data_IF_319418868008
#
_entry.id   IF_319418868008
#
_cell.length_a   1.000
_cell.length_b   1.000
_cell.length_c   1.000
_cell.angle_alpha   90.00
_cell.angle_beta   90.00
_cell.angle_gamma   90.00
#
_symmetry.space_group_name_H-M   'P 1'
#
loop_
_entity.id
_entity.type
_entity.pdbx_description
1 polymer ?
#
# COMPACT_ATOMS: atom_id res chain seq x y z
N UNK A 1 15.86 -12.61 30.39
CA UNK A 1 15.27 -11.58 30.83
C UNK A 1 15.82 -10.49 30.96
N UNK A 2 15.69 -8.95 30.43
CA UNK A 2 15.76 -7.99 30.58
C UNK A 2 14.61 -6.72 30.27
N UNK A 3 13.94 -6.66 30.60
CA UNK A 3 12.98 -5.67 30.92
C UNK A 3 13.72 -4.45 30.62
N UNK A 4 13.76 -3.43 29.24
CA UNK A 4 13.64 -1.77 29.25
C UNK A 4 11.96 -1.33 28.63
N UNK A 5 11.98 -1.17 29.76
CA UNK A 5 10.89 0.25 29.89
C UNK A 5 11.68 1.42 28.89
N UNK A 6 11.07 1.73 28.52
CA UNK A 6 11.28 3.22 27.83
C UNK A 6 10.00 4.53 27.52
N UNK A 7 9.74 4.72 28.88
CA UNK A 7 8.54 5.77 28.94
C UNK A 7 8.86 6.66 27.73
N UNK A 8 7.75 7.91 26.72
CA UNK A 8 7.90 8.54 26.09
C UNK A 8 6.47 9.54 26.20
N UNK A 9 6.66 9.83 27.00
CA UNK A 9 4.94 11.11 27.19
C UNK A 9 5.81 12.56 27.19
N UNK A 10 5.73 13.58 26.09
CA UNK A 10 5.48 14.43 26.64
C UNK A 10 5.48 15.00 25.33
N UNK A 11 3.98 15.38 25.30
CA UNK A 11 3.00 17.06 23.96
C UNK A 11 4.14 17.63 24.48
N UNK A 12 4.35 19.16 23.45
CA UNK A 12 4.12 20.27 23.71
C UNK A 12 3.83 21.28 22.64
N UNK A 13 2.70 21.55 22.36
CA UNK A 13 2.53 22.55 21.36
C UNK A 13 3.58 23.86 21.13
N UNK A 14 4.15 24.27 19.67
CA UNK A 14 4.39 25.27 19.39
C UNK A 14 3.46 26.18 18.23
N UNK A 15 3.36 27.22 19.31
CA UNK A 15 2.34 28.75 18.11
C UNK A 15 3.09 28.94 17.07
N UNK A 16 2.63 29.53 15.82
CA UNK A 16 3.33 29.89 15.05
C UNK A 16 3.07 31.26 14.75
N UNK A 17 3.58 32.46 14.65
CA UNK A 17 2.80 33.67 15.01
C UNK A 17 3.81 34.12 13.29
N UNK A 18 2.35 34.10 12.61
CA UNK A 18 2.69 34.97 11.10
C UNK A 18 3.23 36.59 11.49
N UNK A 19 4.48 36.76 10.58
CA UNK A 19 5.11 37.88 10.07
C UNK A 19 5.59 38.11 8.68
N UNK A 20 4.11 38.60 7.85
CA UNK A 20 4.66 39.61 6.58
C UNK A 20 5.82 40.57 6.88
N UNK A 21 6.74 40.51 5.69
CA UNK A 21 7.06 41.63 5.17
C UNK A 21 7.63 41.32 4.04
N UNK A 22 6.79 42.12 3.10
CA UNK A 22 7.34 41.91 1.65
C UNK A 22 8.37 43.27 1.60
N UNK A 23 9.89 42.93 0.78
CA UNK A 23 10.18 44.35 0.21
C UNK A 23 11.63 43.65 -0.58
N UNK A 24 11.18 44.03 -1.97
CA UNK A 24 12.32 43.96 -3.26
C UNK A 24 14.11 43.96 -2.51
N UNK A 25 14.88 43.18 -3.52
CA UNK A 25 16.33 43.48 -3.66
C UNK A 25 16.96 42.79 -4.43
N UNK A 26 17.61 42.51 -5.81
CA UNK A 26 17.77 42.33 -6.79
C UNK A 26 19.14 42.79 -6.47
N UNK A 27 20.31 41.42 -6.57
CA UNK A 27 21.61 41.70 -7.08
C UNK A 27 22.89 40.72 -6.68
N UNK A 28 22.90 39.55 -7.65
CA UNK A 28 24.26 39.19 -7.75
C UNK A 28 24.83 39.62 -9.32
N UNK A 29 26.31 39.92 -9.56
CA UNK A 29 26.68 38.79 -9.59
C UNK A 29 28.57 39.30 -9.05
N UNK A 30 29.90 38.49 -8.72
CA UNK A 30 30.65 38.88 -8.91
C UNK A 30 31.68 37.35 -8.49
N UNK A 31 32.44 37.04 -9.54
CA UNK A 31 33.55 35.72 -9.52
C UNK A 31 34.89 36.29 -8.48
N UNK A 32 35.43 34.90 -8.20
CA UNK A 32 36.90 34.51 -7.52
C UNK A 32 37.30 33.82 -7.07
N UNK A 33 37.81 33.05 -8.44
CA UNK A 33 38.80 32.10 -7.70
C UNK A 33 40.26 32.04 -7.28
N UNK A 34 40.21 31.03 -6.49
CA UNK A 34 41.23 30.66 -5.64
C UNK A 34 41.52 29.46 -5.21
N UNK A 35 42.62 28.81 -5.71
CA UNK A 35 43.15 27.05 -5.24
C UNK A 35 44.05 27.28 -3.99
N UNK A 36 43.88 26.35 -3.08
CA UNK A 36 44.90 26.34 -1.93
C UNK A 36 44.74 24.71 -1.29
N UNK A 37 45.92 24.18 -1.67
CA UNK A 37 45.94 22.98 -1.37
C UNK A 37 46.43 21.83 0.66
N UNK A 38 45.74 21.45 0.69
CA UNK A 38 46.46 21.04 2.48
C UNK A 38 45.68 19.91 2.53
N UNK A 39 46.93 19.16 2.38
CA UNK A 39 46.29 17.22 3.31
C UNK A 39 46.66 17.54 4.53
N UNK A 40 45.78 16.25 5.19
CA UNK A 40 45.45 15.60 6.50
C UNK A 40 44.29 14.16 6.35
N UNK A 41 44.31 13.54 6.67
CA UNK A 41 45.14 11.92 7.56
C UNK A 41 43.83 11.34 8.41
N UNK A 42 43.49 10.24 7.33
CA UNK A 42 43.04 9.09 8.38
C UNK A 42 41.96 9.46 9.26
N UNK A 43 40.88 8.56 9.01
CA UNK A 43 40.01 7.75 10.37
C UNK A 43 39.03 6.71 9.09
N UNK A 44 38.90 5.71 9.55
CA UNK A 44 37.93 4.49 9.07
C UNK A 44 36.36 5.09 10.34
N UNK A 45 35.35 5.29 9.34
CA UNK A 45 34.17 4.61 9.97
C UNK A 45 33.17 4.72 9.10
N UNK A 46 32.46 2.91 9.50
CA UNK A 46 31.64 2.68 8.68
C UNK A 46 30.14 3.23 8.49
N UNK A 47 29.43 3.84 7.57
CA UNK A 47 28.21 4.48 7.36
C UNK A 47 27.25 3.67 8.14
N UNK A 48 26.95 3.84 9.25
CA UNK A 48 25.11 3.48 9.32
C UNK A 48 24.19 4.55 8.73
N UNK A 49 23.59 4.38 7.82
CA UNK A 49 23.06 5.24 7.22
C UNK A 49 21.65 4.79 8.25
N UNK A 50 21.21 6.17 8.89
CA UNK A 50 20.08 6.47 9.76
C UNK A 50 19.68 6.83 8.33
N UNK A 51 18.84 6.17 7.77
CA UNK A 51 17.65 7.80 7.18
C UNK A 51 16.42 7.72 7.68
N UNK A 52 16.29 8.60 8.16
CA UNK A 52 14.72 9.25 8.65
C UNK A 52 13.86 9.30 7.36
N UNK A 53 13.13 8.23 6.92
CA UNK A 53 12.29 8.51 6.01
C UNK A 53 11.21 9.56 6.78
N UNK A 54 11.01 10.68 6.10
CA UNK A 54 10.00 11.56 5.97
C UNK A 54 8.50 10.92 5.52
N UNK A 55 8.06 10.43 6.05
CA UNK A 55 6.62 10.41 5.28
C UNK A 55 5.76 11.32 5.01
N UNK A 56 5.66 11.61 3.93
CA UNK A 56 5.16 12.37 3.23
C UNK A 56 3.48 12.58 3.50
N UNK A 57 2.86 13.06 4.79
CA UNK A 57 1.53 12.88 4.54
C UNK A 57 1.04 13.58 3.51
N UNK A 58 0.31 13.40 2.23
CA UNK A 58 -0.60 14.05 1.46
C UNK A 58 -1.74 13.99 1.84
N UNK A 59 -2.56 15.22 2.12
CA UNK A 59 -3.96 15.54 2.64
C UNK A 59 -3.83 16.92 3.71
N UNK A 60 -4.05 18.37 3.33
CA UNK A 60 -4.31 18.99 4.11
C UNK A 60 -6.16 18.95 4.35
N UNK A 61 -6.14 18.78 5.54
CA UNK A 61 -7.87 18.93 5.59
C UNK A 61 -7.83 19.65 7.41
N UNK A 62 -8.05 20.98 7.02
CA UNK A 62 -8.33 21.46 8.71
C UNK A 62 -9.73 21.47 9.23
N UNK A 63 -9.73 20.43 10.25
CA UNK A 63 -10.83 20.36 11.25
C UNK A 63 -10.74 19.97 12.35
N UNK A 64 -10.68 21.10 14.03
CA UNK A 64 -10.18 21.44 14.77
C UNK A 64 -11.91 19.59 15.58
N UNK A 65 -12.27 19.20 15.94
CA UNK A 65 -12.97 18.28 16.45
C UNK A 65 -12.59 17.56 17.67
N UNK A 66 -12.65 17.59 19.60
CA UNK A 66 -12.40 16.62 20.34
C UNK A 66 -12.98 15.14 19.83
N UNK A 67 -11.76 14.28 20.38
CA UNK A 67 -12.47 12.79 21.26
C UNK A 67 -13.06 11.93 20.89
N UNK A 68 -12.67 10.89 20.54
CA UNK A 68 -13.12 9.88 20.40
C UNK A 68 -12.93 9.19 18.87
N UNK A 69 -13.10 7.61 18.88
CA UNK A 69 -13.58 6.73 17.99
C UNK A 69 -12.06 6.58 16.98
N UNK A 70 -11.85 5.77 17.11
CA UNK A 70 -10.39 4.71 15.89
C UNK A 70 -10.52 4.30 14.61
N UNK A 71 -10.07 5.61 13.52
CA UNK A 71 -9.89 4.92 12.02
C UNK A 71 -11.18 5.28 11.86
N UNK A 72 -11.15 6.39 11.24
CA UNK A 72 -12.02 6.70 10.08
C UNK A 72 -10.89 7.24 9.06
N UNK A 73 -10.18 6.69 8.73
CA UNK A 73 -9.05 7.13 7.45
C UNK A 73 -9.08 5.77 6.10
N UNK A 74 -9.45 6.53 5.07
CA UNK A 74 -9.66 5.74 4.26
C UNK A 74 -11.07 6.01 3.22
N UNK A 75 -10.92 7.29 3.17
CA UNK A 75 -11.67 7.66 1.54
C UNK A 75 -11.38 7.03 -0.17
N UNK A 76 -11.72 6.12 -0.31
CA UNK A 76 -11.63 5.21 -1.44
C UNK A 76 -10.64 3.50 -1.57
N UNK A 77 -11.09 3.25 -0.37
CA UNK A 77 -10.76 2.01 -0.16
C UNK A 77 -9.70 1.38 0.66
N UNK A 78 -8.66 2.51 0.76
CA UNK A 78 -7.31 2.04 1.19
C UNK A 78 -7.66 1.71 2.89
N UNK A 79 -8.88 2.36 3.53
CA UNK A 79 -8.88 1.62 4.92
C UNK A 79 -8.12 1.05 5.67
N UNK A 80 -7.02 1.19 6.74
CA UNK A 80 -6.65 0.27 7.32
C UNK A 80 -7.06 -1.43 8.01
N UNK A 81 -6.03 -1.63 8.23
CA UNK A 81 -6.52 -2.77 8.33
C UNK A 81 -6.55 -3.25 10.45
N UNK A 82 -7.81 -3.58 11.19
CA UNK A 82 -7.94 -3.99 12.27
C UNK A 82 -6.87 -4.18 13.09
N UNK A 83 -5.80 -4.45 13.95
CA UNK A 83 -4.67 -5.30 14.18
C UNK A 83 -5.54 -6.46 15.27
N UNK A 84 -6.11 -5.49 16.22
CA UNK A 84 -7.20 -6.56 17.28
C UNK A 84 -7.95 -7.74 16.19
N UNK A 85 -8.37 -7.05 15.42
CA UNK A 85 -8.96 -7.95 14.23
C UNK A 85 -8.42 -9.23 13.60
N UNK A 86 -6.89 -8.76 12.97
CA UNK A 86 -6.07 -9.43 12.33
C UNK A 86 -5.79 -10.70 13.35
N UNK A 87 -5.33 -10.25 14.59
CA UNK A 87 -4.79 -11.25 15.72
C UNK A 87 -5.50 -12.57 15.87
N UNK A 88 -6.64 -12.00 15.35
CA UNK A 88 -7.99 -13.47 15.31
C UNK A 88 -8.60 -14.06 14.30
N UNK A 89 -8.74 -13.49 13.17
CA UNK A 89 -8.96 -13.64 12.59
C UNK A 89 -8.41 -14.19 10.87
N UNK A 90 -8.28 -15.43 10.25
CA UNK A 90 -7.16 -15.36 9.33
C UNK A 90 -7.91 -14.44 8.16
N UNK A 91 -8.96 -13.84 7.65
CA UNK A 91 -9.44 -13.57 6.42
C UNK A 91 -8.82 -12.19 6.88
N UNK A 92 -8.59 -11.41 8.05
CA UNK A 92 -8.20 -10.31 8.36
C UNK A 92 -7.08 -9.92 7.91
N UNK A 93 -6.41 -10.62 8.97
CA UNK A 93 -4.42 -11.25 8.54
C UNK A 93 -4.29 -11.27 7.19
N UNK A 94 -4.79 -11.54 6.38
CA UNK A 94 -4.16 -12.51 4.90
C UNK A 94 -4.65 -11.04 4.02
N UNK A 95 -6.01 -10.28 4.52
CA UNK A 95 -6.42 -9.21 3.95
C UNK A 95 -4.74 -8.05 3.99
N UNK A 96 -4.36 -8.08 5.14
CA UNK A 96 -3.34 -6.78 5.46
C UNK A 96 -1.96 -7.67 4.49
N UNK A 97 -1.76 -8.97 4.37
CA UNK A 97 -0.87 -8.94 3.42
C UNK A 97 -1.39 -8.36 2.09
N UNK A 98 -2.52 -9.02 1.73
CA UNK A 98 -2.57 -9.07 0.21
C UNK A 98 -2.71 -7.30 -0.08
N UNK A 99 -2.99 -6.51 0.82
CA UNK A 99 -2.86 -5.05 0.40
C UNK A 99 -1.72 -4.69 0.09
N UNK A 100 -0.78 -5.19 1.18
CA UNK A 100 1.14 -4.85 0.97
C UNK A 100 1.03 -5.54 -0.57
N UNK A 101 0.86 -6.76 -1.04
CA UNK A 101 0.83 -7.00 -1.91
C UNK A 101 0.71 -6.10 -3.42
N UNK A 102 -1.26 -5.87 -3.35
CA UNK A 102 -1.86 -4.91 -4.04
C UNK A 102 -0.39 -3.51 -5.02
N UNK A 103 0.16 -3.41 -3.64
CA UNK A 103 0.80 -1.82 -3.53
C UNK A 103 1.93 -2.49 -4.65
N UNK A 104 2.07 -3.35 -4.10
CA UNK A 104 4.11 -3.88 -4.66
C UNK A 104 4.19 -4.62 -6.34
N UNK A 105 2.78 -4.81 -6.12
CA UNK A 105 2.45 -5.46 -7.90
C UNK A 105 1.90 -4.10 -9.01
N UNK A 106 1.15 -2.87 -8.44
CA UNK A 106 1.15 -2.07 -8.92
C UNK A 106 2.33 -1.30 -9.03
N UNK A 107 3.46 -1.01 -8.14
CA UNK A 107 4.41 -0.51 -8.46
C UNK A 107 5.43 -0.83 -9.06
N UNK A 108 5.17 -2.20 -9.18
CA UNK A 108 6.24 -3.34 -10.16
C UNK A 108 5.87 -3.38 -12.04
N UNK A 109 4.32 -2.57 -12.09
CA UNK A 109 4.15 -2.88 -13.07
C UNK A 109 4.07 -1.21 -13.63
N UNK A 110 4.37 -0.20 -12.56
CA UNK A 110 4.86 1.39 -12.92
C UNK A 110 6.39 1.31 -13.27
N UNK A 111 7.15 0.42 -13.07
CA UNK A 111 8.52 0.43 -12.94
C UNK A 111 8.66 0.04 -14.92
N UNK A 112 7.87 -0.80 -15.56
CA UNK A 112 7.67 -0.66 -17.20
C UNK A 112 7.15 0.38 -17.61
N UNK A 113 6.28 1.35 -17.14
CA UNK A 113 6.31 2.84 -17.76
C UNK A 113 7.06 3.37 -18.22
N UNK A 114 7.12 4.03 -19.15
CA UNK A 114 8.17 5.56 -19.03
C UNK A 114 8.36 6.66 -18.27
N UNK A 115 8.90 6.78 -17.24
CA UNK A 115 8.71 7.96 -16.28
C UNK A 115 8.48 7.27 -15.37
N UNK A 116 7.76 6.06 -15.19
CA UNK A 116 6.78 5.94 -13.77
C UNK A 116 7.34 5.16 -12.36
N UNK A 117 8.57 5.31 -12.62
CA UNK A 117 9.59 4.98 -11.39
C UNK A 117 9.28 5.53 -10.22
N UNK A 118 8.77 7.08 -10.33
CA UNK A 118 8.26 7.36 -8.57
C UNK A 118 7.15 7.16 -8.53
N UNK A 119 6.11 7.06 -9.01
CA UNK A 119 4.55 6.50 -9.20
C UNK A 119 5.22 5.24 -8.72
N UNK A 120 5.89 4.10 -9.12
CA UNK A 120 6.37 2.92 -8.33
C UNK A 120 6.90 2.66 -7.03
N UNK A 121 7.91 3.43 -6.86
CA UNK A 121 8.48 4.11 -5.87
C UNK A 121 7.35 4.27 -4.39
N UNK A 122 6.79 5.08 -4.82
CA UNK A 122 5.48 5.67 -3.85
C UNK A 122 4.78 4.82 -3.66
N UNK A 123 4.24 3.71 -4.66
CA UNK A 123 3.54 2.37 -4.51
C UNK A 123 3.97 1.43 -3.70
N UNK A 124 5.12 1.01 -3.44
CA UNK A 124 6.31 0.50 -2.64
C UNK A 124 6.03 0.83 -1.11
N UNK A 125 5.78 2.30 -0.73
CA UNK A 125 5.91 2.88 0.66
C UNK A 125 4.65 2.78 1.01
N UNK A 126 4.05 3.24 0.11
CA UNK A 126 2.38 3.62 0.42
C UNK A 126 1.69 2.31 1.52
N UNK A 127 1.93 1.00 1.60
CA UNK A 127 1.68 -0.23 2.41
C UNK A 127 3.04 -0.16 3.85
N UNK A 128 3.45 0.46 4.08
CA UNK A 128 4.52 0.93 5.24
C UNK A 128 3.76 1.57 6.14
N UNK A 129 3.49 2.76 5.88
CA UNK A 129 2.53 3.48 6.44
C UNK A 129 1.00 2.97 6.83
N UNK A 130 0.67 2.67 5.71
CA UNK A 130 -0.85 2.36 6.07
C UNK A 130 -1.20 0.72 6.59
N UNK A 131 -0.13 -0.21 6.64
CA UNK A 131 -0.51 -1.50 7.17
C UNK A 131 0.69 -1.98 7.88
N UNK A 132 2.03 -1.76 7.47
CA UNK A 132 2.61 -2.92 7.77
C UNK A 132 3.23 -2.16 9.28
N UNK A 133 3.32 -0.75 9.89
CA UNK A 133 3.72 -0.32 10.99
C UNK A 133 2.22 -0.44 12.01
N UNK A 134 0.97 -0.54 11.58
CA UNK A 134 0.36 -0.66 12.52
C UNK A 134 -0.14 -2.74 12.90
N UNK A 135 0.54 -3.06 12.27
CA UNK A 135 0.71 -4.77 11.65
C UNK A 135 1.68 -5.64 12.54
N UNK A 136 2.92 -5.36 12.46
CA UNK A 136 3.93 -5.70 12.81
C UNK A 136 4.36 -6.21 13.98
N UNK A 137 3.27 -5.95 14.96
CA UNK A 137 3.63 -6.79 16.59
C UNK A 137 2.70 -7.87 16.74
N UNK A 138 1.16 -7.61 14.95
CA UNK A 138 0.51 -9.00 14.98
C UNK A 138 1.22 -9.72 14.16
N UNK A 139 1.54 -9.47 13.26
CA UNK A 139 2.42 -10.92 12.32
C UNK A 139 3.79 -10.96 13.44
N UNK A 140 4.52 -10.27 14.22
CA UNK A 140 4.96 -11.32 15.22
C UNK A 140 4.94 -12.05 16.22
N UNK A 141 4.09 -11.98 16.54
CA UNK A 141 3.07 -12.33 17.53
C UNK A 141 2.82 -13.72 16.79
N UNK A 142 2.33 -14.04 16.22
CA UNK A 142 1.71 -15.07 14.73
C UNK A 142 3.19 -15.67 14.21
N UNK A 143 4.05 -15.29 14.71
CA UNK A 143 5.64 -15.80 14.15
C UNK A 143 5.77 -15.68 13.46
N UNK A 144 5.25 -14.91 12.08
CA UNK A 144 6.09 -14.13 10.74
C UNK A 144 7.47 -13.34 11.02
N UNK A 145 8.29 -13.58 10.45
CA UNK A 145 9.65 -12.75 10.57
C UNK A 145 9.62 -11.25 10.10
N UNK A 146 9.96 -10.25 10.22
CA UNK A 146 9.83 -9.13 10.62
C UNK A 146 10.07 -8.56 9.06
N UNK A 147 9.79 -7.96 7.64
CA UNK A 147 10.27 -7.39 6.58
C UNK A 147 10.29 -5.96 5.98
N UNK A 148 10.19 -5.69 7.35
CA UNK A 148 10.37 -3.94 7.03
C UNK A 148 11.56 -3.80 6.15
N UNK A 149 12.90 -4.24 6.54
CA UNK A 149 13.86 -3.75 5.93
C UNK A 149 13.57 -4.54 4.38
N UNK A 150 13.30 -5.36 4.19
CA UNK A 150 12.71 -5.39 2.30
C UNK A 150 11.90 -4.90 1.83
N UNK A 151 11.24 -4.41 2.68
CA UNK A 151 10.17 -3.07 2.51
C UNK A 151 11.20 -1.98 1.70
N UNK A 152 11.60 -0.96 2.93
CA UNK A 152 12.19 -0.37 2.89
C UNK A 152 13.69 -0.22 1.66
N UNK A 153 13.84 -1.28 1.62
CA UNK A 153 15.14 -1.55 0.33
C UNK A 153 14.93 -1.73 -1.26
N UNK A 154 13.58 -1.90 -1.30
CA UNK A 154 12.56 -1.75 -2.54
C UNK A 154 12.28 -0.13 -2.76
N UNK A 155 11.89 0.32 -1.65
CA UNK A 155 11.75 2.27 -1.83
C UNK A 155 13.01 2.94 -1.94
N UNK A 156 13.93 2.35 -1.26
CA UNK A 156 15.11 3.20 -1.61
C UNK A 156 15.68 2.54 -3.05
N UNK A 157 15.97 1.74 -3.51
CA UNK A 157 16.01 1.70 -4.41
C UNK A 157 15.37 1.73 -5.75
N UNK A 158 14.03 2.11 -5.69
CA UNK A 158 13.26 2.85 -6.74
C UNK A 158 13.05 3.84 -6.57
N UNK A 159 13.72 4.94 -5.24
CA UNK A 159 13.47 6.13 -5.47
C UNK A 159 14.98 6.57 -5.81
N UNK A 160 16.33 5.74 -5.82
CA UNK A 160 17.70 6.03 -5.55
C UNK A 160 18.14 5.62 -7.04
N UNK A 161 17.30 5.59 -8.07
CA UNK A 161 17.57 4.93 -9.33
C UNK A 161 18.22 4.24 -9.51
N UNK A 162 17.97 2.80 -8.73
CA UNK A 162 19.02 1.90 -9.06
C UNK A 162 18.45 1.26 -10.35
N UNK A 163 19.09 0.00 -11.24
CA UNK A 163 18.66 -0.77 -12.28
C UNK A 163 16.91 -1.11 -11.69
N UNK A 164 16.00 -1.00 -12.94
CA UNK A 164 15.00 -1.54 -12.50
C UNK A 164 15.32 -3.07 -12.15
N UNK A 165 15.78 -3.99 -13.24
CA UNK A 165 16.01 -5.26 -12.53
C UNK A 165 16.67 -5.41 -11.18
N UNK A 166 17.35 -4.81 -10.31
CA UNK A 166 17.28 -4.41 -9.07
C UNK A 166 16.22 -4.49 -8.20
N UNK A 167 15.63 -3.20 -8.67
CA UNK A 167 14.26 -2.91 -8.14
C UNK A 167 13.40 -4.19 -8.28
N UNK A 168 13.29 -4.49 -9.14
CA UNK A 168 12.47 -6.19 -9.61
C UNK A 168 12.83 -7.13 -8.75
N UNK A 169 14.17 -7.44 -8.74
CA UNK A 169 15.03 -8.31 -7.62
C UNK A 169 14.79 -7.96 -6.12
N UNK A 170 14.24 -6.95 -5.55
CA UNK A 170 14.47 -6.36 -4.15
C UNK A 170 13.01 -6.65 -4.00
N UNK A 171 11.43 -6.50 -4.64
CA UNK A 171 10.39 -6.73 -4.58
C UNK A 171 10.13 -7.70 -4.59
N UNK A 172 11.09 -9.02 -5.36
CA UNK A 172 10.54 -10.45 -5.31
C UNK A 172 11.08 -10.95 -3.90
N UNK A 173 11.92 -10.27 -3.00
CA UNK A 173 12.37 -10.69 -1.32
C UNK A 173 10.99 -10.14 -0.55
N UNK A 174 10.29 -9.16 -0.93
CA UNK A 174 9.07 -8.38 -0.06
C UNK A 174 7.98 -9.73 -0.96
N UNK A 175 7.70 -10.36 -2.01
CA UNK A 175 6.67 -11.30 -1.97
C UNK A 175 6.88 -12.63 -1.65
N UNK A 176 8.22 -13.17 -0.97
CA UNK A 176 9.17 -13.93 -0.55
C UNK A 176 8.56 -14.11 1.03
N UNK A 177 8.61 -12.63 1.42
CA UNK A 177 8.47 -12.35 2.73
C UNK A 177 6.61 -12.39 3.16
N UNK A 178 6.23 -11.86 2.43
CA UNK A 178 4.80 -11.86 2.31
C UNK A 178 3.81 -13.11 1.87
N UNK A 179 4.23 -14.60 1.18
CA UNK A 179 4.06 -15.49 1.27
C UNK A 179 4.76 -16.39 2.74
N UNK A 180 5.53 -16.21 3.03
CA UNK A 180 6.35 -16.78 4.62
C UNK A 180 5.46 -15.95 5.38
N UNK A 181 4.96 -14.94 5.29
CA UNK A 181 4.18 -14.27 6.70
C UNK A 181 2.52 -14.76 6.57
N UNK A 182 1.97 -15.11 5.44
CA UNK A 182 0.59 -15.37 5.00
C UNK A 182 0.81 -17.11 6.17
N UNK A 183 1.63 -17.60 5.61
CA UNK A 183 1.61 -19.27 6.76
C UNK A 183 1.66 -18.76 7.95
N UNK A 184 1.57 -17.69 8.28
CA UNK A 184 0.84 -17.60 10.20
C UNK A 184 -0.16 -16.88 10.09
N UNK A 185 -1.03 -16.65 9.48
CA UNK A 185 -2.40 -16.69 9.49
C UNK A 185 -2.86 -17.16 10.91
N UNK A 186 -3.95 -16.31 11.56
CA UNK A 186 -4.43 -17.13 12.78
C UNK A 186 -5.30 -18.69 12.30
N UNK A 187 -5.23 -19.87 13.42
CA UNK A 187 -6.20 -20.57 13.05
C UNK A 187 -7.74 -20.17 12.72
N UNK A 188 -8.63 -20.46 11.87
CA UNK A 188 -10.09 -20.66 12.24
C UNK A 188 -11.08 -21.97 11.74
N UNK A 189 -11.85 -22.11 12.51
CA UNK A 189 -13.31 -23.20 11.81
C UNK A 189 -13.61 -22.62 10.50
N UNK A 190 -13.40 -21.59 9.75
CA UNK A 190 -13.90 -21.79 8.37
C UNK A 190 -13.36 -22.24 7.21
N UNK A 191 -13.45 -22.75 6.52
CA UNK A 191 -13.15 -23.58 5.60
C UNK A 191 -11.97 -22.16 4.36
N UNK A 192 -11.01 -23.08 3.87
CA UNK A 192 -10.08 -22.31 3.17
C UNK A 192 -10.67 -21.80 2.22
N UNK A 193 -11.68 -22.38 0.98
CA UNK A 193 -12.78 -21.74 0.71
C UNK A 193 -13.47 -20.36 0.81
N UNK A 194 -13.75 -20.27 2.09
CA UNK A 194 -14.81 -19.34 2.61
C UNK A 194 -13.87 -18.01 2.92
N UNK A 195 -12.14 -18.30 3.69
CA UNK A 195 -11.52 -17.74 3.56
C UNK A 195 -11.08 -16.80 2.04
N UNK A 196 -11.10 -17.60 1.23
CA UNK A 196 -10.42 -17.19 -0.20
C UNK A 196 -11.81 -16.59 -0.54
N UNK A 197 -12.75 -16.59 -0.63
CA UNK A 197 -13.82 -16.26 -1.05
C UNK A 197 -14.45 -14.66 -0.49
N UNK A 198 -14.01 -14.54 0.86
CA UNK A 198 -14.10 -13.40 1.43
C UNK A 198 -12.76 -12.43 1.27
N UNK A 199 -11.15 -12.81 0.99
CA UNK A 199 -10.18 -12.08 0.19
C UNK A 199 -10.10 -11.91 -1.28
N UNK A 200 -10.76 -12.57 -1.93
CA UNK A 200 -11.62 -12.32 -3.20
C UNK A 200 -12.35 -10.89 -3.44
N UNK A 201 -13.31 -11.16 -2.70
CA UNK A 201 -14.42 -10.18 -2.93
C UNK A 201 -13.92 -9.25 -1.98
N UNK A 202 -13.22 -9.02 -0.84
CA UNK A 202 -12.78 -7.38 -0.66
C UNK A 202 -11.79 -6.76 -1.43
N UNK A 203 -10.92 -7.28 -2.31
CA UNK A 203 -10.11 -7.12 -3.08
C UNK A 203 -10.80 -6.91 -3.81
N UNK A 204 -11.82 -7.34 -5.08
CA UNK A 204 -12.96 -6.46 -5.72
C UNK A 204 -13.28 -5.06 -5.46
N UNK A 205 -13.97 -4.97 -4.07
CA UNK A 205 -14.44 -3.86 -3.53
C UNK A 205 -13.37 -3.33 -3.68
N UNK A 206 -12.51 -3.21 -3.11
CA UNK A 206 -11.01 -2.10 -3.17
C UNK A 206 -10.76 -1.77 -4.06
N UNK A 207 -10.14 -2.63 -5.25
CA UNK A 207 -10.30 -2.14 -6.57
C UNK A 207 -11.67 -1.54 -7.48
N UNK A 208 -12.80 -1.67 -6.81
CA UNK A 208 -14.17 -0.83 -7.07
C UNK A 208 -14.28 0.84 -6.94
N UNK A 209 -13.96 0.81 -5.08
CA UNK A 209 -13.60 2.06 -4.68
C UNK A 209 -12.95 2.46 -5.41
N UNK A 210 -11.60 2.29 -5.36
CA UNK A 210 -10.83 2.70 -5.92
C UNK A 210 -10.57 3.77 -7.46
N UNK A 211 -11.72 2.84 -8.29
CA UNK A 211 -11.94 3.10 -9.71
C UNK A 211 -12.93 4.41 -9.54
N UNK A 212 -13.53 3.92 -8.70
CA UNK A 212 -14.49 5.24 -8.65
C UNK A 212 -14.30 6.61 -7.90
N UNK A 213 -13.00 6.55 -7.03
CA UNK A 213 -11.95 7.67 -7.07
C UNK A 213 -11.26 7.66 -7.71
N UNK A 214 -10.56 7.22 -8.67
CA UNK A 214 -9.76 7.64 -9.62
C UNK A 214 -10.37 8.47 -10.64
N UNK A 215 -11.80 7.81 -11.13
CA UNK A 215 -12.49 8.68 -12.19
C UNK A 215 -13.20 9.88 -11.93
N UNK A 216 -13.49 9.88 -10.57
CA UNK A 216 -14.44 11.15 -10.24
C UNK A 216 -13.86 12.49 -9.99
N UNK A 217 -14.61 13.49 -9.65
CA UNK A 217 -14.07 14.83 -10.15
C UNK A 217 -12.83 15.22 -9.22
N UNK A 218 -12.19 14.39 -8.35
CA UNK A 218 -11.08 14.81 -7.73
C UNK A 218 -10.61 13.51 -7.88
N UNK A 219 -10.54 12.63 -9.03
CA UNK A 219 -9.55 11.60 -9.04
C UNK A 219 -8.24 11.48 -9.22
N UNK A 220 -7.34 10.77 -8.84
CA UNK A 220 -5.55 10.83 -8.83
C UNK A 220 -5.11 9.58 -9.91
N UNK A 221 -4.00 9.77 -10.42
CA UNK A 221 -3.48 8.83 -11.05
C UNK A 221 -3.00 7.64 -10.30
N UNK A 222 -3.46 8.10 -8.91
CA UNK A 222 -2.06 7.02 -7.96
C UNK A 222 -3.92 6.04 -7.27
N UNK A 223 -4.92 6.80 -7.24
CA UNK A 223 -6.42 6.03 -6.98
C UNK A 223 -6.52 5.07 -8.00
N UNK A 224 -6.17 5.33 -9.40
CA UNK A 224 -5.72 4.38 -10.22
C UNK A 224 -4.87 3.29 -10.18
N UNK A 225 -3.43 3.23 -9.65
CA UNK A 225 -2.85 2.76 -9.86
C UNK A 225 -2.67 1.64 -8.61
N UNK A 226 -3.56 2.31 -7.46
CA UNK A 226 -3.89 1.63 -6.20
C UNK A 226 -5.15 0.30 -6.44
N UNK A 227 -5.73 1.26 -7.60
CA UNK A 227 -7.09 -0.14 -7.90
C UNK A 227 -6.32 -1.14 -8.70
N UNK A 228 -5.65 -0.44 -9.93
CA UNK A 228 -4.87 -1.71 -10.71
C UNK A 228 -4.34 -2.62 -9.59
N UNK A 229 -3.41 -2.78 -8.61
CA UNK A 229 -3.02 -3.26 -7.87
C UNK A 229 -3.83 -4.39 -6.81
N UNK A 230 -4.95 -3.65 -6.42
CA UNK A 230 -6.16 -4.32 -5.76
C UNK A 230 -7.06 -5.50 -6.98
N UNK A 231 -7.12 -5.37 -8.26
CA UNK A 231 -7.90 -5.82 -9.17
C UNK A 231 -6.80 -7.15 -9.84
N UNK A 232 -5.40 -6.78 -9.20
CA UNK A 232 -4.45 -8.20 -9.18
C UNK A 232 -4.95 -9.36 -8.63
N UNK A 233 -4.37 -8.34 -7.21
CA UNK A 233 -4.95 -9.61 -6.01
C UNK A 233 -6.36 -10.20 -6.12
N UNK A 234 -7.08 -9.75 -6.49
CA UNK A 234 -8.58 -9.98 -6.45
C UNK A 234 -8.63 -11.22 -7.55
N UNK A 235 -7.98 -11.27 -8.43
CA UNK A 235 -7.81 -12.12 -9.60
C UNK A 235 -6.82 -13.33 -9.05
N UNK A 236 -5.89 -12.81 -8.38
CA UNK A 236 -5.33 -14.32 -7.96
C UNK A 236 -6.23 -14.90 -7.04
N UNK A 237 -6.61 -14.45 -6.40
CA UNK A 237 -7.03 -15.15 -5.43
C UNK A 237 -8.64 -15.56 -5.57
N UNK A 238 -9.48 -15.04 -6.90
CA UNK A 238 -10.43 -15.42 -7.22
C UNK A 238 -9.98 -17.09 -7.87
N UNK A 239 -9.00 -16.96 -8.90
CA UNK A 239 -8.71 -18.11 -9.35
C UNK A 239 -7.69 -19.25 -8.97
N UNK A 240 -7.33 -19.16 -7.49
CA UNK A 240 -6.99 -19.90 -6.67
C UNK A 240 -8.30 -20.33 -6.00
N UNK A 241 -9.42 -19.89 -5.64
CA UNK A 241 -10.75 -20.44 -5.19
C UNK A 241 -11.31 -21.08 -6.04
N UNK A 242 -11.54 -20.46 -6.82
CA UNK A 242 -12.57 -21.41 -8.86
C UNK A 242 -12.60 -22.96 -8.79
N UNK A 243 -11.43 -23.72 -8.58
CA UNK A 243 -11.07 -24.85 -8.76
C UNK A 243 -11.78 -25.78 -7.60
N UNK A 244 -11.91 -25.14 -6.45
CA UNK A 244 -12.62 -25.40 -5.17
C UNK A 244 -14.04 -25.41 -4.82
N UNK A 245 -14.96 -24.37 -5.78
CA UNK A 245 -15.80 -23.87 -5.79
C UNK A 245 -16.71 -25.52 -6.67
N UNK A 246 -17.63 -25.72 -5.87
CA UNK A 246 -18.66 -26.97 -6.01
C UNK A 246 -19.99 -26.21 -6.58
N UNK A 247 -21.04 -27.55 -6.96
CA UNK A 247 -22.47 -27.03 -7.22
C UNK A 247 -22.98 -25.84 -6.54
N UNK A 248 -22.45 -26.07 -5.09
CA UNK A 248 -23.27 -25.31 -3.92
C UNK A 248 -22.57 -23.95 -4.50
N UNK A 249 -21.74 -23.41 -5.08
CA UNK A 249 -21.53 -22.06 -5.17
C UNK A 249 -21.32 -22.01 -6.72
N UNK A 250 -21.53 -22.79 -7.60
CA UNK A 250 -21.91 -22.08 -9.24
C UNK A 250 -21.98 -20.36 -9.50
N UNK A 251 -23.24 -20.27 -8.63
CA UNK A 251 -23.04 -18.63 -9.15
C UNK A 251 -21.97 -18.10 -8.70
N UNK A 252 -21.10 -18.17 -7.27
CA UNK A 252 -20.11 -17.33 -7.30
C UNK A 252 -19.07 -17.50 -8.40
N UNK A 253 -18.74 -18.55 -8.71
CA UNK A 253 -17.58 -19.04 -9.77
C UNK A 253 -18.30 -17.79 -11.41
N UNK A 254 -19.53 -18.13 -11.37
CA UNK A 254 -19.99 -16.79 -12.53
C UNK A 254 -19.88 -15.78 -12.11
N UNK A 255 -19.86 -15.17 -11.40
CA UNK A 255 -19.76 -14.01 -10.83
C UNK A 255 -18.34 -13.32 -10.59
N UNK A 256 -17.34 -14.32 -10.23
CA UNK A 256 -16.11 -14.32 -10.01
C UNK A 256 -15.73 -14.11 -11.57
N UNK A 257 -15.88 -15.17 -12.64
CA UNK A 257 -15.60 -15.07 -13.97
C UNK A 257 -15.97 -13.60 -14.69
N UNK A 258 -17.42 -13.21 -14.10
CA UNK A 258 -17.80 -11.86 -14.87
C UNK A 258 -16.95 -10.71 -14.66
N UNK A 259 -16.58 -10.32 -13.15
CA UNK A 259 -15.90 -9.62 -12.30
C UNK A 259 -14.38 -9.73 -13.07
N UNK A 260 -13.59 -10.68 -13.39
CA UNK A 260 -12.47 -10.61 -14.27
C UNK A 260 -12.32 -10.01 -15.41
N UNK A 261 -13.68 -10.15 -16.07
CA UNK A 261 -13.56 -9.62 -17.43
C UNK A 261 -14.06 -8.27 -17.35
N UNK A 262 -14.80 -7.80 -16.40
CA UNK A 262 -15.07 -6.17 -16.48
C UNK A 262 -14.24 -5.49 -15.84
N UNK A 263 -13.50 -6.07 -14.37
CA UNK A 263 -12.33 -5.05 -14.04
C UNK A 263 -11.05 -5.27 -14.82
N UNK A 264 -11.13 -6.77 -15.60
CA UNK A 264 -9.63 -6.81 -16.71
C UNK A 264 -9.93 -5.68 -17.78
N UNK A 265 -11.22 -5.01 -18.18
CA UNK A 265 -11.80 -3.96 -18.98
C UNK A 265 -11.23 -2.62 -18.46
N UNK A 266 -11.75 -2.53 -16.89
CA UNK A 266 -11.55 -1.34 -16.10
C UNK A 266 -10.43 -0.92 -16.37
N UNK A 267 -9.29 -2.11 -15.66
CA UNK A 267 -8.15 -1.74 -15.20
C UNK A 267 -7.21 -2.16 -16.59
N UNK A 268 -7.02 -2.18 -17.95
CA UNK A 268 -6.38 -2.89 -19.09
C UNK A 268 -5.16 -2.26 -19.16
N UNK A 269 -4.60 -1.26 -17.94
CA UNK A 269 -3.01 -1.13 -17.61
C UNK A 269 -3.32 -0.49 -16.60
N UNK A 270 -1.74 -0.36 -15.66
CA UNK A 270 -1.91 0.55 -14.78
C UNK A 270 -1.67 1.91 -15.08
N UNK A 271 -1.11 2.25 -16.45
CA UNK A 271 -1.31 3.65 -16.33
C UNK A 271 -3.00 3.94 -16.98
N UNK A 272 -3.19 4.91 -15.86
CA UNK A 272 -4.98 5.71 -15.95
C UNK A 272 -5.10 6.11 -17.52
N UNK A 273 -6.30 5.67 -18.58
CA UNK A 273 -6.83 6.22 -19.47
C UNK A 273 -7.18 7.44 -19.50
N UNK A 274 -7.26 8.27 -20.36
CA UNK A 274 -7.92 9.49 -20.21
C UNK A 274 -9.34 9.39 -20.15
N UNK A 275 -10.05 8.60 -20.91
CA UNK A 275 -11.69 8.42 -20.71
C UNK A 275 -11.72 6.98 -19.74
N UNK A 276 -12.54 6.88 -18.65
CA UNK A 276 -13.09 6.26 -17.61
C UNK A 276 -13.27 4.42 -19.13
N UNK A 277 -13.09 3.36 -19.08
CA UNK A 277 -13.44 2.46 -20.19
C UNK A 277 -14.51 2.20 -19.49
N UNK A 278 -15.07 2.04 -18.25
CA UNK A 278 -16.34 1.40 -17.83
C UNK A 278 -17.06 2.28 -16.94
N UNK A 279 -18.21 2.13 -16.35
CA UNK A 279 -18.94 3.51 -15.76
C UNK A 279 -18.77 2.51 -14.29
N UNK A 280 -18.18 3.41 -13.21
CA UNK A 280 -17.90 3.29 -12.01
C UNK A 280 -18.99 2.35 -11.37
N UNK A 281 -20.14 2.44 -11.24
CA UNK A 281 -21.18 1.76 -10.44
C UNK A 281 -21.63 0.38 -10.76
N UNK A 282 -21.02 0.28 -12.32
CA UNK A 282 -21.07 -1.43 -12.51
C UNK A 282 -19.85 -2.25 -11.85
N UNK A 283 -18.53 -1.99 -11.46
CA UNK A 283 -17.63 -2.02 -10.49
C UNK A 283 -17.97 -2.09 -9.03
N UNK A 284 -18.64 -1.29 -8.54
CA UNK A 284 -19.22 -1.34 -7.29
C UNK A 284 -20.78 -2.61 -7.16
N UNK A 285 -21.48 -2.28 -8.29
CA UNK A 285 -22.32 -3.71 -8.50
C UNK A 285 -21.92 -4.75 -8.51
N UNK A 286 -20.71 -4.71 -9.16
CA UNK A 286 -19.98 -6.51 -9.89
C UNK A 286 -19.51 -6.48 -8.16
N UNK A 287 -18.66 -6.16 -7.42
CA UNK A 287 -18.01 -6.14 -6.53
C UNK A 287 -18.65 -6.57 -4.88
N UNK A 288 -20.06 -5.60 -4.90
CA UNK A 288 -21.49 -6.15 -3.92
C UNK A 288 -22.16 -7.36 -4.41
N UNK A 289 -22.32 -8.21 -5.55
CA UNK A 289 -22.90 -9.75 -5.87
C UNK A 289 -21.42 -10.60 -4.99
N UNK A 290 -20.64 -10.09 -5.49
CA UNK A 290 -19.50 -11.62 -5.27
C UNK A 290 -19.51 -11.30 -3.58
N UNK A 291 -19.97 -10.13 -3.17
CA UNK A 291 -19.82 -10.17 -1.56
C UNK A 291 -21.00 -10.32 -0.90
N UNK A 292 -22.15 -10.26 -1.90
CA UNK A 292 -23.77 -11.40 -1.18
C UNK A 292 -23.45 -12.86 -1.36
N UNK A 293 -22.97 -13.05 -2.79
CA UNK A 293 -22.53 -14.65 -2.81
C UNK A 293 -21.41 -14.70 -1.94
N UNK A 294 -20.63 -14.51 -1.67
CA UNK A 294 -19.83 -14.84 -0.33
C UNK A 294 -20.20 -15.28 0.82
N UNK A 295 -21.33 -14.18 1.51
CA UNK A 295 -21.62 -14.54 2.70
C UNK A 295 -22.98 -15.78 2.62
N UNK A 296 -22.70 -16.52 2.10
CA UNK A 296 -23.57 -17.91 2.22
C UNK A 296 -22.44 -19.14 1.99
N UNK A 297 -21.27 -18.94 2.57
CA UNK A 297 -20.28 -19.74 3.26
C UNK A 297 -20.47 -19.89 4.39
#
# INVERSE_FOLDING_TARGET
MKYRMKLWTSISAAALIAASSAVAGMASPSAGEGAGNGSHGDALQGKQASGSFLVASAGEGEGEGEGGEGGEGGEGGEGGVDPAAAAKDPAVYLSAIDIIRAHYLAGEAMLDVEGGRREGGAMFAHPISEVYIDLESVFEAQGAAPFMDEMTQAVDLALGDAPVAEVKASVQKVYAALDAAAEKAPESDKSEAAIEAALAAEMYDRAAKQYDTAVGPNGSTEAWIDGYGFWKVAKMRADALKPSLGEEHESLAEELAKAEELFGTAYAGVEKPEEAPVEPGTLLAASSRISLKTSSF
#
